data_IF_049539075475
#
_entry.id   IF_049539075475
#
_cell.length_a   1.000
_cell.length_b   1.000
_cell.length_c   1.000
_cell.angle_alpha   90.00
_cell.angle_beta   90.00
_cell.angle_gamma   90.00
#
_symmetry.space_group_name_H-M   'P 1'
#
loop_
_entity.id
_entity.type
_entity.pdbx_description
1 polymer ?
#
# COMPACT_ATOMS: atom_id res chain seq x y z
N UNK A 1 7.03 21.30 12.81
CA UNK A 1 7.96 21.72 13.87
C UNK A 1 8.91 22.14 12.49
N UNK A 2 10.46 23.40 13.59
CA UNK A 2 10.81 23.68 13.33
C UNK A 2 12.38 22.89 14.17
N UNK A 3 13.44 22.87 13.04
CA UNK A 3 14.56 22.17 13.28
C UNK A 3 15.58 23.17 14.22
N UNK A 4 15.57 22.90 15.28
CA UNK A 4 16.53 23.54 15.70
C UNK A 4 18.09 23.80 15.34
N UNK A 5 18.77 25.00 15.78
CA UNK A 5 20.34 24.96 15.13
C UNK A 5 21.21 24.77 16.65
N UNK A 6 22.66 23.99 16.80
CA UNK A 6 23.30 24.09 17.33
C UNK A 6 24.79 24.94 16.95
N UNK A 7 25.51 25.88 17.36
CA UNK A 7 26.73 26.31 17.13
C UNK A 7 27.78 25.66 17.86
N UNK A 8 28.63 25.80 17.24
CA UNK A 8 29.73 25.00 17.78
C UNK A 8 31.10 26.08 17.61
N UNK A 9 32.06 25.75 17.93
CA UNK A 9 33.58 26.16 17.87
C UNK A 9 34.11 24.79 17.26
N UNK A 10 35.01 25.29 16.35
CA UNK A 10 35.91 24.36 15.62
C UNK A 10 37.57 24.76 15.76
N UNK A 11 38.58 24.04 15.74
CA UNK A 11 39.80 24.31 15.72
C UNK A 11 40.59 24.11 14.32
N UNK A 12 41.88 24.37 14.14
CA UNK A 12 41.75 24.85 12.77
C UNK A 12 42.27 23.29 11.76
N UNK A 13 42.15 22.39 12.52
CA UNK A 13 41.99 21.06 12.21
C UNK A 13 40.33 20.22 11.72
N UNK A 14 39.25 21.69 12.41
CA UNK A 14 38.08 21.03 11.74
C UNK A 14 37.22 20.46 12.81
N UNK A 15 37.96 20.57 14.28
CA UNK A 15 37.19 19.22 15.01
C UNK A 15 36.63 20.23 16.38
N UNK A 16 35.40 19.56 16.96
CA UNK A 16 34.51 20.57 17.59
C UNK A 16 35.90 20.63 19.04
N UNK A 17 35.82 21.89 19.69
CA UNK A 17 36.38 22.02 20.56
C UNK A 17 35.44 22.43 21.96
N UNK A 18 34.13 23.11 20.89
CA UNK A 18 33.05 23.63 22.34
C UNK A 18 31.49 23.95 21.85
N UNK A 19 30.75 24.43 22.58
CA UNK A 19 29.80 25.43 22.27
C UNK A 19 29.78 26.86 21.55
N UNK A 20 29.49 27.57 20.93
CA UNK A 20 30.14 28.72 20.18
C UNK A 20 29.08 29.35 21.03
N UNK A 21 29.66 30.59 21.81
CA UNK A 21 29.34 31.56 22.41
C UNK A 21 28.41 31.00 23.79
N UNK A 22 29.00 30.25 24.64
CA UNK A 22 28.12 29.16 25.40
C UNK A 22 26.43 28.58 25.08
N UNK A 23 26.51 28.85 23.86
CA UNK A 23 25.04 28.28 23.64
C UNK A 23 23.99 28.99 23.30
N UNK A 24 24.67 30.35 23.38
CA UNK A 24 23.39 31.82 23.59
C UNK A 24 23.12 31.95 22.18
N UNK A 25 23.65 31.31 20.88
CA UNK A 25 23.23 31.77 19.89
C UNK A 25 22.02 30.35 19.14
N UNK A 26 22.37 29.40 19.89
CA UNK A 26 21.62 28.11 19.87
C UNK A 26 20.21 28.88 19.29
N UNK A 27 19.67 28.43 18.86
CA UNK A 27 18.11 28.17 18.17
C UNK A 27 17.55 26.38 19.08
N UNK A 28 16.12 26.81 19.45
CA UNK A 28 15.78 25.55 20.37
C UNK A 28 14.66 24.83 19.02
N UNK A 29 14.74 23.74 19.12
CA UNK A 29 13.55 23.12 18.05
C UNK A 29 12.53 23.93 18.61
N UNK A 30 11.48 24.09 17.41
CA UNK A 30 10.11 24.05 17.81
C UNK A 30 8.99 23.27 17.34
N UNK A 31 8.16 22.65 18.68
CA UNK A 31 7.55 21.43 18.83
C UNK A 31 6.04 21.61 17.39
N UNK A 32 6.22 20.70 16.63
CA UNK A 32 5.13 20.58 15.59
C UNK A 32 3.42 20.40 16.19
N UNK A 33 2.98 20.68 15.68
CA UNK A 33 1.14 20.40 15.98
C UNK A 33 0.88 18.68 16.30
N UNK A 34 0.53 18.60 16.86
CA UNK A 34 0.22 16.98 16.79
C UNK A 34 -1.14 16.83 15.42
N UNK A 35 -0.87 15.69 15.10
CA UNK A 35 -2.17 15.04 13.61
C UNK A 35 -2.86 14.13 14.16
N UNK A 36 -4.07 14.24 13.97
CA UNK A 36 -4.76 13.14 14.50
C UNK A 36 -5.28 12.24 12.88
N UNK A 37 -5.22 11.28 13.37
CA UNK A 37 -5.04 10.02 11.80
C UNK A 37 -6.25 9.89 11.77
N UNK A 38 -6.99 9.26 10.88
CA UNK A 38 -8.42 8.19 10.74
C UNK A 38 -8.46 7.12 11.18
N UNK A 39 -6.72 6.34 11.37
CA UNK A 39 -6.36 5.14 11.31
C UNK A 39 -7.17 5.02 13.03
N UNK A 40 -8.00 3.98 12.87
CA UNK A 40 -8.20 3.21 14.20
C UNK A 40 -7.09 1.90 14.69
N UNK A 41 -6.68 1.92 15.73
CA UNK A 41 -5.52 1.33 16.13
C UNK A 41 -5.81 -0.26 16.46
N UNK A 42 -6.68 -0.30 16.27
CA UNK A 42 -7.27 -1.68 17.04
C UNK A 42 -7.20 -2.79 15.47
N UNK A 43 -7.99 -2.27 14.85
CA UNK A 43 -8.05 -2.69 13.14
C UNK A 43 -6.87 -2.93 12.56
N UNK A 44 -5.96 -1.39 12.79
CA UNK A 44 -4.71 -1.76 12.10
C UNK A 44 -3.83 -3.05 12.27
N UNK A 45 -3.68 -2.92 14.18
CA UNK A 45 -2.76 -4.05 14.52
C UNK A 45 -3.50 -5.26 14.34
N UNK A 46 -4.96 -5.74 14.09
CA UNK A 46 -5.71 -6.55 13.41
C UNK A 46 -5.18 -7.37 12.02
N UNK A 47 -5.41 -6.41 11.51
CA UNK A 47 -4.52 -6.20 9.74
C UNK A 47 -3.05 -6.69 9.71
N UNK A 48 -2.43 -5.91 10.19
CA UNK A 48 -0.72 -6.20 10.42
C UNK A 48 -0.49 -7.43 10.93
N UNK A 49 -1.37 -8.20 12.13
CA UNK A 49 -1.26 -9.67 12.51
C UNK A 49 -2.03 -10.52 11.29
N UNK A 50 -2.28 -10.07 10.36
CA UNK A 50 -2.80 -11.41 9.18
C UNK A 50 -1.80 -10.87 8.35
N UNK A 51 -1.38 -10.26 7.71
CA UNK A 51 -0.18 -10.01 6.95
C UNK A 51 1.11 -10.32 7.17
N UNK A 52 0.89 -11.16 9.01
CA UNK A 52 2.24 -11.68 9.34
C UNK A 52 2.91 -13.11 7.99
N UNK A 53 4.25 -12.89 8.21
CA UNK A 53 4.64 -13.57 7.19
C UNK A 53 4.60 -14.06 5.71
N UNK A 54 3.62 -12.82 5.17
CA UNK A 54 3.13 -12.85 4.04
C UNK A 54 3.57 -11.44 2.96
N UNK A 55 3.36 -11.45 2.09
CA UNK A 55 3.71 -9.99 1.10
C UNK A 55 2.15 -9.88 0.65
N UNK A 56 1.84 -8.39 0.78
CA UNK A 56 0.80 -7.84 0.13
C UNK A 56 0.24 -6.64 0.89
N UNK A 57 -0.84 -6.20 0.59
CA UNK A 57 -1.20 -5.39 1.39
C UNK A 57 -2.94 -4.94 1.55
N UNK A 58 -3.34 -4.41 2.89
CA UNK A 58 -4.68 -4.25 3.50
C UNK A 58 -4.95 -2.51 3.80
N UNK A 59 -6.10 -2.31 2.74
CA UNK A 59 -6.46 -1.19 3.35
C UNK A 59 -8.21 -1.11 3.03
N UNK A 60 -8.19 -0.22 4.55
CA UNK A 60 -9.88 -0.45 5.00
C UNK A 60 -10.25 0.79 4.69
N UNK A 61 -11.49 1.27 3.77
CA UNK A 61 -12.38 2.98 3.48
C UNK A 61 -13.53 3.48 4.37
N UNK A 62 -13.69 3.77 5.15
CA UNK A 62 -15.06 3.93 5.17
C UNK A 62 -15.57 4.62 4.33
N UNK A 63 -16.86 4.22 3.65
CA UNK A 63 -17.41 4.28 2.01
C UNK A 63 -18.54 5.79 2.17
N UNK A 64 -19.04 6.32 3.35
CA UNK A 64 -19.83 7.24 4.22
C UNK A 64 -19.36 8.63 3.77
N UNK A 65 -17.59 8.23 4.37
CA UNK A 65 -16.70 10.13 4.53
C UNK A 65 -15.29 9.84 3.92
N UNK A 66 -14.96 8.74 3.84
CA UNK A 66 -13.65 8.34 2.54
C UNK A 66 -12.71 8.35 3.98
N UNK A 67 -12.60 7.79 5.02
CA UNK A 67 -11.73 7.92 6.00
C UNK A 67 -11.08 7.16 6.12
N UNK A 68 -9.82 6.53 5.85
CA UNK A 68 -8.90 5.62 6.09
C UNK A 68 -8.58 4.85 7.57
N UNK A 69 -9.52 3.67 7.67
CA UNK A 69 -9.60 3.33 9.20
C UNK A 69 -8.16 2.41 9.10
N UNK A 70 -7.43 1.55 7.90
CA UNK A 70 -5.81 0.96 8.18
C UNK A 70 -5.49 1.16 6.92
N UNK A 71 -4.10 0.72 7.07
CA UNK A 71 -3.65 0.56 5.49
C UNK A 71 -2.14 0.28 6.29
N UNK A 72 -2.14 -0.85 5.56
CA UNK A 72 -0.57 -1.88 6.16
C UNK A 72 -0.38 -2.50 4.87
N UNK A 73 1.30 -2.38 5.07
CA UNK A 73 1.95 -2.73 3.63
C UNK A 73 3.24 -3.80 4.30
N UNK A 74 2.75 -5.33 4.23
CA UNK A 74 3.84 -6.22 4.28
C UNK A 74 4.50 -7.25 3.05
N UNK A 75 6.11 -6.98 3.58
CA UNK A 75 6.66 -6.89 4.72
C UNK A 75 7.17 -5.25 4.82
N UNK A 76 7.02 -4.80 6.19
CA UNK A 76 7.43 -3.51 6.55
C UNK A 76 8.72 -3.51 7.70
N UNK A 77 8.96 -2.30 7.84
CA UNK A 77 10.32 -1.99 8.46
C UNK A 77 9.41 -1.04 9.96
N UNK A 78 10.33 -1.21 11.31
CA UNK A 78 10.58 -0.37 12.65
C UNK A 78 10.85 0.94 12.09
N UNK A 79 9.67 2.06 12.34
CA UNK A 79 10.22 3.68 12.36
C UNK A 79 11.36 3.84 13.06
N UNK A 80 11.54 3.27 14.10
CA UNK A 80 12.95 3.31 14.99
C UNK A 80 14.02 2.85 14.47
N UNK A 81 13.98 2.10 13.08
CA UNK A 81 15.39 2.17 12.53
C UNK A 81 15.89 3.26 12.10
N UNK A 82 14.92 4.70 11.64
CA UNK A 82 15.30 5.29 11.40
C UNK A 82 15.82 6.36 12.35
N UNK A 83 15.84 6.45 13.51
CA UNK A 83 16.24 7.42 14.79
C UNK A 83 17.51 6.56 14.79
N UNK A 84 18.39 8.40 15.80
CA UNK A 84 19.58 7.89 15.87
C UNK A 84 20.81 7.89 14.98
N UNK A 85 22.15 7.47 15.50
CA UNK A 85 23.42 7.25 14.52
C UNK A 85 23.54 6.33 13.39
N UNK A 86 22.81 5.27 13.63
CA UNK A 86 23.12 3.97 12.36
C UNK A 86 21.16 4.10 11.38
N UNK A 87 20.56 5.30 11.35
CA UNK A 87 19.65 5.38 10.22
C UNK A 87 19.93 5.42 9.00
N UNK A 88 21.09 5.69 8.80
CA UNK A 88 21.73 5.49 7.30
C UNK A 88 22.36 4.20 6.99
N UNK A 89 22.40 3.31 7.93
CA UNK A 89 22.94 2.12 7.89
C UNK A 89 21.63 1.30 7.33
N UNK A 90 21.18 1.70 8.43
CA UNK A 90 19.59 0.79 8.94
C UNK A 90 18.89 0.71 7.00
N UNK A 91 18.65 2.37 6.62
CA UNK A 91 18.07 2.61 5.41
C UNK A 91 18.65 2.05 4.16
N UNK A 92 20.29 1.76 4.23
CA UNK A 92 20.72 0.98 3.22
C UNK A 92 20.33 -0.32 3.40
N UNK A 93 20.59 -0.91 4.43
CA UNK A 93 19.80 -2.15 4.50
C UNK A 93 18.95 -2.70 3.67
N UNK A 94 18.08 -2.22 3.98
CA UNK A 94 16.13 -1.71 3.92
C UNK A 94 16.35 -1.49 2.42
N UNK A 95 17.01 -0.65 1.59
CA UNK A 95 16.84 -0.79 0.36
C UNK A 95 17.41 -1.19 -0.79
N UNK A 96 18.34 -2.14 0.25
CA UNK A 96 19.52 -3.08 -0.99
C UNK A 96 18.36 -4.53 -0.24
N UNK A 97 17.42 -4.33 0.21
CA UNK A 97 16.18 -6.08 -0.04
C UNK A 97 15.55 -6.26 -0.73
N UNK A 98 16.48 -6.48 -1.92
CA UNK A 98 15.00 -6.80 -3.52
C UNK A 98 14.80 -7.96 -3.00
N UNK A 99 14.60 -8.70 -2.07
CA UNK A 99 13.83 -9.65 -2.24
C UNK A 99 12.44 -9.14 -1.67
N UNK A 100 12.16 -8.52 -0.02
CA UNK A 100 11.34 -8.50 0.42
C UNK A 100 10.69 -6.85 0.25
N UNK A 101 11.69 -6.42 -0.12
CA UNK A 101 11.79 -4.91 -0.58
C UNK A 101 10.54 -3.91 0.33
N UNK A 102 11.56 -3.98 2.14
CA UNK A 102 10.14 -3.24 3.63
C UNK A 102 10.02 -1.72 2.55
N UNK A 103 10.16 -0.87 1.87
CA UNK A 103 10.31 0.20 1.56
C UNK A 103 9.18 0.63 0.52
N UNK A 104 8.69 -0.84 0.01
CA UNK A 104 7.85 -0.88 -1.26
C UNK A 104 6.59 -0.71 -0.13
N UNK A 105 5.90 0.74 -0.52
CA UNK A 105 4.16 0.81 0.18
C UNK A 105 3.81 -0.28 -0.70
N UNK A 106 2.78 -1.67 -0.43
CA UNK A 106 2.73 -2.00 -1.00
C UNK A 106 1.02 -2.07 -1.22
N UNK A 107 0.48 -1.22 -0.49
CA UNK A 107 -1.13 -0.47 -0.13
C UNK A 107 -1.37 0.53 -1.10
N UNK A 108 -0.35 1.36 -1.35
CA UNK A 108 -0.19 2.45 -2.25
C UNK A 108 0.23 2.06 -3.93
N UNK A 109 1.43 1.59 -4.02
CA UNK A 109 2.15 1.42 -4.96
C UNK A 109 1.66 0.12 -6.10
N UNK A 110 1.50 -0.89 -5.02
CA UNK A 110 1.42 -2.46 -5.76
C UNK A 110 0.16 -2.36 -7.01
N UNK A 111 0.50 -2.82 -7.88
CA UNK A 111 -0.33 -3.14 -8.98
C UNK A 111 -0.53 -4.34 -9.36
N UNK A 112 -1.71 -5.53 -8.76
CA UNK A 112 -1.94 -6.30 -9.03
C UNK A 112 -3.04 -6.70 -9.94
N UNK A 113 -3.11 -7.69 -11.11
CA UNK A 113 -4.07 -8.24 -11.50
C UNK A 113 -5.36 -8.22 -10.48
N UNK A 114 -6.58 -8.14 -10.69
CA UNK A 114 -7.99 -8.10 -9.84
C UNK A 114 -8.61 -9.37 -9.81
N UNK A 115 -8.67 -10.04 -10.81
CA UNK A 115 -9.08 -11.37 -10.90
C UNK A 115 -10.11 -11.47 -10.99
N UNK A 116 -10.88 -12.84 -10.13
CA UNK A 116 -12.35 -12.89 -10.50
C UNK A 116 -12.93 -12.09 -9.06
N UNK A 117 -12.43 -11.12 -8.65
CA UNK A 117 -13.90 -9.91 -7.90
C UNK A 117 -13.72 -8.98 -8.58
N UNK A 118 -12.93 -8.73 -9.92
CA UNK A 118 -14.03 -7.83 -11.08
C UNK A 118 -15.08 -8.15 -11.69
N UNK A 119 -15.18 -9.64 -11.87
CA UNK A 119 -16.42 -10.18 -12.01
C UNK A 119 -17.47 -9.31 -11.75
N UNK A 120 -17.94 -8.92 -10.71
CA UNK A 120 -18.64 -8.27 -9.84
C UNK A 120 -18.68 -7.02 -10.51
N UNK A 121 -17.59 -6.27 -10.77
CA UNK A 121 -18.07 -4.22 -10.73
C UNK A 121 -17.97 -4.69 -13.09
N UNK A 122 -17.76 -5.75 -13.10
CA UNK A 122 -17.88 -5.91 -14.78
C UNK A 122 -19.81 -6.43 -15.04
N UNK A 123 -20.37 -7.14 -14.37
CA UNK A 123 -21.55 -7.46 -14.09
C UNK A 123 -22.63 -5.88 -14.01
N UNK A 124 -22.05 -5.28 -13.06
CA UNK A 124 -22.55 -3.86 -12.91
C UNK A 124 -22.77 -2.99 -13.80
N UNK A 125 -21.51 -2.97 -14.25
CA UNK A 125 -21.60 -2.16 -15.73
C UNK A 125 -21.88 -2.28 -16.56
N UNK A 126 -21.99 -3.75 -16.90
CA UNK A 126 -22.77 -4.53 -17.92
C UNK A 126 -24.81 -4.44 -17.73
N UNK A 127 -24.98 -4.27 -16.64
CA UNK A 127 -26.73 -4.04 -16.56
C UNK A 127 -26.47 -2.53 -16.28
N UNK A 128 -25.67 -1.86 -15.98
CA UNK A 128 -26.09 -0.48 -16.25
C UNK A 128 -25.93 0.39 -17.55
N UNK A 129 -25.20 -0.38 -18.26
CA UNK A 129 -24.98 -0.37 -19.62
C UNK A 129 -26.01 -0.54 -20.62
N UNK A 130 -27.02 -1.70 -19.76
CA UNK A 130 -28.02 -2.67 -21.17
C UNK A 130 -27.44 -3.29 -21.59
N UNK A 131 -26.20 -4.05 -21.60
CA UNK A 131 -25.93 -4.99 -22.26
C UNK A 131 -25.57 -6.11 -22.08
N UNK A 132 -26.18 -6.08 -20.94
CA UNK A 132 -26.46 -7.37 -20.39
C UNK A 132 -27.77 -7.41 -19.59
N UNK A 133 -28.54 -8.76 -18.98
CA UNK A 133 -29.42 -8.32 -18.17
C UNK A 133 -29.15 -9.87 -16.80
N UNK A 134 -29.98 -10.16 -15.99
CA UNK A 134 -30.02 -11.26 -15.09
C UNK A 134 -30.16 -12.54 -15.80
N UNK A 135 -30.77 -12.37 -16.80
CA UNK A 135 -31.18 -13.72 -17.66
C UNK A 135 -30.31 -14.26 -19.00
N UNK A 136 -28.99 -13.04 -19.22
CA UNK A 136 -28.43 -12.97 -20.04
C UNK A 136 -27.54 -14.29 -20.27
N UNK A 137 -27.54 -15.04 -21.10
CA UNK A 137 -26.68 -16.47 -21.22
C UNK A 137 -25.32 -16.44 -22.74
N UNK A 138 -24.59 -17.21 -21.57
CA UNK A 138 -23.24 -17.35 -22.68
C UNK A 138 -22.77 -18.52 -22.82
N UNK A 139 -22.63 -19.22 -24.24
CA UNK A 139 -22.00 -20.30 -24.55
C UNK A 139 -20.25 -20.08 -24.19
N UNK A 140 -20.03 -20.99 -23.24
CA UNK A 140 -18.28 -20.90 -23.30
C UNK A 140 -17.91 -22.30 -24.41
N UNK A 141 -17.24 -22.26 -25.36
CA UNK A 141 -16.26 -23.08 -26.00
C UNK A 141 -14.85 -22.87 -26.28
N UNK A 142 -14.64 -23.49 -24.28
CA UNK A 142 -13.34 -23.08 -23.93
C UNK A 142 -12.06 -22.33 -24.16
N UNK A 143 -13.00 -21.57 -23.95
CA UNK A 143 -12.32 -20.13 -24.49
C UNK A 143 -13.02 -19.07 -24.66
N UNK A 144 -12.21 -17.81 -25.55
CA UNK A 144 -13.02 -16.23 -25.84
C UNK A 144 -11.58 -15.84 -26.58
N UNK A 145 -12.07 -15.17 -27.94
CA UNK A 145 -10.98 -14.60 -28.54
C UNK A 145 -10.78 -12.97 -28.25
N UNK A 146 -10.07 -12.41 -27.54
CA UNK A 146 -10.35 -10.81 -27.22
C UNK A 146 -9.63 -10.41 -28.20
N UNK A 147 -8.82 -10.75 -29.26
CA UNK A 147 -8.20 -10.26 -30.19
C UNK A 147 -7.89 -11.03 -31.29
N UNK A 148 -7.48 -10.32 -33.32
CA UNK A 148 -7.56 -11.37 -33.82
C UNK A 148 -6.74 -12.38 -33.79
N UNK A 149 -5.45 -12.27 -33.01
CA UNK A 149 -5.02 -13.73 -32.60
C UNK A 149 -4.45 -13.80 -31.21
N UNK A 150 -5.18 -13.26 -30.33
CA UNK A 150 -5.40 -13.93 -29.09
C UNK A 150 -6.33 -14.10 -28.58
N UNK A 151 -5.69 -15.44 -28.00
CA UNK A 151 -7.03 -16.32 -27.33
C UNK A 151 -6.96 -16.66 -25.87
N UNK A 152 -8.06 -16.37 -24.60
CA UNK A 152 -8.07 -16.67 -23.92
C UNK A 152 -8.32 -17.86 -23.22
N UNK A 153 -8.06 -18.83 -22.75
CA UNK A 153 -8.77 -20.68 -22.56
C UNK A 153 -9.32 -20.03 -21.16
N UNK A 154 -10.81 -20.94 -21.21
CA UNK A 154 -11.53 -21.07 -20.23
C UNK A 154 -10.53 -22.70 -19.02
N UNK A 155 -10.17 -21.73 -17.98
CA UNK A 155 -9.87 -22.94 -16.77
C UNK A 155 -11.34 -24.34 -16.64
N UNK A 156 -12.17 -24.00 -16.96
CA UNK A 156 -12.98 -25.24 -17.18
C UNK A 156 -13.91 -25.15 -17.96
N UNK A 157 -14.39 -25.86 -18.81
CA UNK A 157 -15.47 -26.54 -19.92
C UNK A 157 -16.73 -26.26 -19.22
N UNK A 158 -17.26 -24.72 -18.96
CA UNK A 158 -18.73 -24.63 -18.18
C UNK A 158 -19.76 -24.93 -19.56
N UNK A 159 -20.03 -25.29 -20.51
CA UNK A 159 -20.71 -25.14 -21.61
C UNK A 159 -21.65 -23.65 -21.26
N UNK A 160 -22.98 -23.55 -21.68
CA UNK A 160 -23.86 -22.55 -21.27
C UNK A 160 -23.70 -22.45 -20.03
N UNK A 161 -23.50 -20.91 -19.80
CA UNK A 161 -23.77 -20.07 -18.47
C UNK A 161 -24.86 -19.74 -18.75
N UNK A 162 -26.12 -20.14 -17.77
CA UNK A 162 -27.96 -20.03 -17.95
C UNK A 162 -27.83 -18.32 -17.84
N UNK A 163 -27.23 -17.80 -16.74
CA UNK A 163 -27.76 -16.51 -16.27
C UNK A 163 -26.54 -15.82 -15.44
N UNK A 164 -26.60 -14.65 -15.62
CA UNK A 164 -25.53 -13.71 -14.92
C UNK A 164 -25.26 -14.50 -13.66
N UNK A 165 -25.49 -14.92 -12.74
CA UNK A 165 -25.52 -15.40 -11.68
C UNK A 165 -24.97 -16.47 -11.43
N UNK A 166 -24.80 -17.31 -12.28
CA UNK A 166 -23.95 -18.80 -12.62
C UNK A 166 -22.65 -17.99 -13.80
N UNK A 167 -22.50 -17.42 -14.20
CA UNK A 167 -21.44 -16.82 -14.99
C UNK A 167 -20.46 -15.90 -13.87
N UNK A 168 -21.03 -15.12 -12.40
CA UNK A 168 -20.20 -14.59 -11.30
C UNK A 168 -19.26 -15.46 -10.74
N UNK A 169 -20.02 -16.43 -10.26
CA UNK A 169 -19.37 -17.70 -9.28
C UNK A 169 -18.56 -19.26 -10.05
N UNK A 170 -18.73 -19.41 -11.30
CA UNK A 170 -17.81 -20.04 -12.33
C UNK A 170 -16.73 -19.64 -13.03
#
# INVERSE_FOLDING_TARGET
>A
GVKGKRYFQKDRFNRIIGPYNDSKKDIPPKKADNITLTIDIKLQEYAESLLKNKKGGIVAIEPSSGEVLTLVSAPTYQSNQFIGQNRSVNFQSLLNDTINKPLFDRALQAQYSPGSPMKILNALIGLQEGVIDENTTFTCNAGHYYARNAFMACHNKFGTISNLRKGIYN
#
